data_IF_416707213640
#
_entry.id   IF_416707213640
#
_cell.length_a   1.000
_cell.length_b   1.000
_cell.length_c   1.000
_cell.angle_alpha   90.00
_cell.angle_beta   90.00
_cell.angle_gamma   90.00
#
_symmetry.space_group_name_H-M   'P 1'
#
loop_
_entity.id
_entity.type
_entity.pdbx_description
1 polymer ?
#
# COMPACT_ATOMS: atom_id res chain seq x y z
N UNK A 1 -58.54 8.02 17.80
CA UNK A 1 -57.41 7.40 18.19
C UNK A 1 -56.42 6.80 17.82
N UNK A 2 -55.55 7.56 17.41
CA UNK A 2 -54.76 7.21 16.22
C UNK A 2 -53.50 6.31 16.67
N UNK A 3 -53.12 5.14 16.05
CA UNK A 3 -52.27 4.18 16.37
C UNK A 3 -50.80 4.85 16.53
N UNK A 4 -50.09 4.31 17.21
CA UNK A 4 -48.43 4.90 17.45
C UNK A 4 -47.74 4.49 16.52
N UNK A 5 -47.39 5.54 15.66
CA UNK A 5 -46.28 4.99 14.61
C UNK A 5 -45.10 3.72 14.76
N UNK A 6 -44.97 3.09 14.06
CA UNK A 6 -43.86 1.78 14.49
C UNK A 6 -42.36 2.67 14.72
N UNK A 7 -41.96 2.83 15.80
CA UNK A 7 -40.53 3.24 15.76
C UNK A 7 -39.57 2.86 15.18
N UNK A 8 -38.40 3.43 14.45
CA UNK A 8 -37.25 3.26 14.01
C UNK A 8 -36.40 2.83 14.87
N UNK A 9 -35.94 1.23 14.20
CA UNK A 9 -35.42 0.02 14.72
C UNK A 9 -33.84 0.73 15.16
N UNK A 10 -33.43 0.44 16.40
CA UNK A 10 -32.50 1.33 16.82
C UNK A 10 -31.04 0.48 16.17
N UNK A 11 -30.68 1.85 15.96
CA UNK A 11 -29.31 1.34 14.92
C UNK A 11 -27.93 0.89 15.53
N UNK A 12 -27.69 -0.46 14.37
CA UNK A 12 -27.12 -1.68 14.96
C UNK A 12 -25.78 -0.98 15.27
N UNK A 13 -25.26 -1.46 16.32
CA UNK A 13 -23.61 -0.88 16.65
C UNK A 13 -22.70 -1.13 15.70
N UNK A 14 -21.75 -0.11 14.96
CA UNK A 14 -21.46 -0.57 14.39
C UNK A 14 -19.82 -1.36 14.76
N UNK A 15 -20.34 -2.42 14.62
CA UNK A 15 -18.73 -3.69 15.01
C UNK A 15 -17.97 -3.26 14.22
N UNK A 16 -16.34 -3.01 14.75
CA UNK A 16 -15.14 -3.17 13.95
C UNK A 16 -14.58 -4.18 12.96
N UNK A 17 -14.17 -4.48 11.85
CA UNK A 17 -13.61 -5.03 11.40
C UNK A 17 -12.69 -5.67 11.89
N UNK A 18 -12.00 -5.37 12.40
CA UNK A 18 -10.75 -5.92 13.79
C UNK A 18 -10.94 -6.88 14.31
N UNK A 19 -12.61 -7.21 15.06
CA UNK A 19 -13.68 -7.79 16.12
C UNK A 19 -13.84 -9.10 15.44
N UNK A 20 -14.03 -9.34 13.59
CA UNK A 20 -14.74 -10.18 13.24
C UNK A 20 -14.41 -11.39 13.55
N UNK A 21 -14.59 -12.61 14.16
CA UNK A 21 -13.56 -13.39 14.18
C UNK A 21 -12.61 -14.30 12.81
N UNK A 22 -11.14 -14.34 12.94
CA UNK A 22 -10.86 -14.50 11.71
C UNK A 22 -10.38 -16.18 11.81
N UNK A 23 -10.26 -16.86 10.92
CA UNK A 23 -9.76 -17.94 10.91
C UNK A 23 -8.53 -18.59 11.09
N UNK A 24 -7.12 -17.37 10.98
CA UNK A 24 -6.46 -17.21 11.29
C UNK A 24 -5.72 -16.11 11.63
N UNK A 25 -5.21 -16.19 13.18
CA UNK A 25 -4.33 -14.70 13.53
C UNK A 25 -5.52 -13.36 13.67
N UNK A 26 -4.66 -12.48 14.25
CA UNK A 26 -5.30 -11.21 14.15
C UNK A 26 -5.21 -10.30 12.76
N UNK A 27 -6.42 -9.67 12.84
CA UNK A 27 -6.23 -8.64 12.22
C UNK A 27 -4.63 -7.44 12.21
N UNK A 28 -4.58 -7.09 13.56
CA UNK A 28 -3.10 -6.26 13.46
C UNK A 28 -1.84 -6.97 13.25
N UNK A 29 -1.82 -8.41 13.75
CA UNK A 29 -0.86 -8.96 13.36
C UNK A 29 -0.60 -9.81 11.70
N UNK A 30 -1.44 -9.50 10.82
CA UNK A 30 -1.49 -10.30 9.90
C UNK A 30 -1.53 -8.71 8.88
N UNK A 31 -1.96 -7.43 9.58
CA UNK A 31 -1.27 -6.17 8.75
C UNK A 31 0.31 -6.04 9.25
N UNK A 32 0.30 -6.11 10.15
CA UNK A 32 2.25 -5.87 10.55
C UNK A 32 2.95 -7.14 9.52
N UNK A 33 2.78 -8.26 9.47
CA UNK A 33 3.20 -9.23 8.99
C UNK A 33 3.03 -8.91 7.18
N UNK A 34 2.03 -8.58 6.81
CA UNK A 34 1.84 -8.25 5.70
C UNK A 34 2.76 -6.86 5.31
N UNK A 35 3.12 -6.08 5.56
CA UNK A 35 3.96 -4.59 5.79
C UNK A 35 5.31 -5.32 5.97
N UNK A 36 5.56 -5.56 6.51
CA UNK A 36 6.89 -5.63 6.68
C UNK A 36 7.57 -6.93 5.66
N UNK A 37 6.38 -7.45 5.41
CA UNK A 37 6.91 -8.98 4.24
C UNK A 37 6.79 -8.10 2.76
N UNK A 38 6.52 -6.85 2.34
CA UNK A 38 6.24 -6.25 1.62
C UNK A 38 7.27 -5.43 1.63
N UNK A 39 7.95 -4.49 2.33
CA UNK A 39 8.96 -3.53 2.25
C UNK A 39 9.93 -4.78 2.27
N UNK A 40 10.34 -5.38 3.17
CA UNK A 40 11.07 -6.09 3.28
C UNK A 40 11.55 -7.11 1.81
N UNK A 41 11.13 -7.62 1.38
CA UNK A 41 10.65 -8.04 -0.38
C UNK A 41 11.04 -7.10 -1.14
N UNK A 42 10.27 -5.85 -0.99
CA UNK A 42 10.46 -5.07 -2.18
C UNK A 42 12.23 -4.36 -2.04
N UNK A 43 12.53 -4.20 -0.54
CA UNK A 43 14.09 -4.12 -0.16
C UNK A 43 15.27 -5.49 -0.64
N UNK A 44 14.64 -6.37 -0.31
CA UNK A 44 15.78 -7.54 -1.01
C UNK A 44 15.64 -7.39 -2.36
N UNK A 45 14.47 -7.68 -3.13
CA UNK A 45 14.39 -7.04 -5.06
C UNK A 45 15.60 -6.56 -5.07
N UNK A 46 15.42 -4.81 -4.59
CA UNK A 46 16.17 -3.90 -4.94
C UNK A 46 17.62 -3.97 -4.34
N UNK A 47 18.37 -5.11 -3.49
CA UNK A 47 19.57 -5.41 -3.03
C UNK A 47 19.88 -6.75 -4.01
N UNK A 48 19.05 -7.20 -4.96
CA UNK A 48 19.29 -8.24 -5.61
C UNK A 48 20.52 -7.43 -6.79
N UNK A 49 21.78 -8.57 -6.89
CA UNK A 49 22.24 -8.29 -8.06
C UNK A 49 23.11 -9.49 -8.41
N UNK A 50 24.26 -9.85 -9.41
CA UNK A 50 24.79 -10.84 -10.10
C UNK A 50 25.48 -11.90 -8.55
N UNK A 51 25.98 -11.42 -8.30
CA UNK A 51 26.65 -12.09 -7.06
C UNK A 51 25.78 -12.65 -6.03
N UNK A 52 24.28 -12.27 -6.26
CA UNK A 52 23.73 -12.35 -5.02
C UNK A 52 22.38 -12.84 -5.40
N UNK A 53 21.92 -13.23 -6.25
CA UNK A 53 20.62 -13.31 -7.54
C UNK A 53 19.76 -14.30 -6.79
N UNK A 54 19.95 -15.25 -5.60
CA UNK A 54 18.83 -16.14 -4.71
C UNK A 54 17.94 -15.03 -3.91
N UNK A 55 18.67 -14.20 -3.31
CA UNK A 55 17.92 -12.87 -2.78
C UNK A 55 16.84 -12.95 -3.83
N UNK A 56 16.83 -12.61 -5.21
CA UNK A 56 15.92 -12.06 -5.82
C UNK A 56 14.49 -12.79 -6.05
N UNK A 57 14.74 -14.20 -5.83
CA UNK A 57 13.29 -15.01 -5.55
C UNK A 57 12.48 -15.02 -4.20
N UNK A 58 13.73 -15.02 -3.40
CA UNK A 58 13.36 -14.89 -1.73
C UNK A 58 12.80 -13.21 -1.34
N UNK A 59 12.77 -12.27 -2.14
CA UNK A 59 12.40 -11.46 -1.95
C UNK A 59 10.88 -11.07 -3.06
N UNK A 60 10.83 -11.85 -3.96
CA UNK A 60 9.61 -11.75 -4.73
C UNK A 60 8.79 -12.62 -4.06
N UNK A 61 8.50 -13.70 -3.26
CA UNK A 61 8.19 -14.57 -2.89
C UNK A 61 7.32 -13.70 -1.29
N UNK A 62 8.88 -13.21 -0.99
CA UNK A 62 7.96 -12.36 0.76
C UNK A 62 7.16 -11.08 0.27
N UNK A 63 7.51 -10.46 -1.01
CA UNK A 63 6.52 -9.24 -1.14
C UNK A 63 5.13 -10.04 -1.58
N UNK A 64 5.01 -10.80 -2.59
CA UNK A 64 3.88 -11.74 -2.79
C UNK A 64 2.95 -12.35 -1.47
N UNK A 65 3.80 -12.64 -0.70
CA UNK A 65 3.52 -13.31 0.45
C UNK A 65 2.56 -11.94 1.42
N UNK A 66 3.20 -10.84 1.53
CA UNK A 66 2.97 -9.84 1.98
C UNK A 66 1.55 -9.39 1.54
N UNK A 67 1.45 -9.18 0.39
CA UNK A 67 -0.27 -8.89 -0.21
C UNK A 67 -1.02 -10.17 -0.10
N UNK A 68 -0.69 -11.37 0.08
CA UNK A 68 -1.46 -11.91 0.16
C UNK A 68 -2.19 -12.59 1.62
N UNK A 69 -1.33 -11.79 2.69
CA UNK A 69 -1.59 -12.11 3.87
C UNK A 69 -2.77 -10.42 4.57
N UNK A 70 -2.35 -9.55 4.02
CA UNK A 70 -3.50 -8.21 4.10
C UNK A 70 -4.80 -8.74 4.22
N UNK A 71 -5.34 -7.99 5.19
CA UNK A 71 -6.82 -8.61 5.08
C UNK A 71 -8.01 -7.27 4.55
N UNK A 72 -8.26 -8.09 3.45
CA UNK A 72 -8.95 -7.47 2.33
C UNK A 72 -9.74 -8.06 1.19
N UNK A 73 -10.98 -7.93 0.51
CA UNK A 73 -11.36 -8.42 -0.19
C UNK A 73 -10.17 -9.93 -1.53
N UNK A 74 -10.49 -10.76 -1.41
CA UNK A 74 -9.27 -11.59 -2.24
C UNK A 74 -8.98 -10.97 -3.29
N UNK A 75 -9.70 -10.50 -4.30
CA UNK A 75 -9.69 -10.57 -5.64
C UNK A 75 -8.46 -9.02 -5.96
N UNK A 76 -9.02 -8.22 -4.84
CA UNK A 76 -7.94 -7.00 -4.85
C UNK A 76 -6.60 -7.29 -4.67
N UNK A 77 -6.52 -8.48 -3.15
CA UNK A 77 -4.84 -9.14 -3.27
C UNK A 77 -4.43 -9.46 -4.42
N UNK A 78 -4.97 -10.30 -5.40
CA UNK A 78 -4.35 -10.70 -6.49
C UNK A 78 -4.30 -9.64 -7.76
N UNK A 79 -4.89 -9.06 -8.02
CA UNK A 79 -5.01 -7.44 -8.65
C UNK A 79 -3.64 -6.61 -8.45
N UNK A 80 -3.13 -6.47 -6.77
CA UNK A 80 -2.35 -5.94 -6.35
C UNK A 80 -0.89 -6.35 -6.74
N UNK A 81 -0.87 -7.89 -6.93
CA UNK A 81 0.12 -8.74 -6.79
C UNK A 81 1.17 -8.50 -7.39
N UNK A 82 0.34 -8.81 -8.70
CA UNK A 82 1.04 -8.60 -10.40
C UNK A 82 1.88 -6.93 -10.74
N UNK A 83 0.88 -6.29 -10.42
CA UNK A 83 1.75 -4.85 -10.85
C UNK A 83 2.67 -4.40 -10.10
N UNK A 84 2.45 -4.83 -8.76
CA UNK A 84 3.48 -4.18 -7.53
C UNK A 84 4.36 -4.91 -7.72
N UNK A 85 4.66 -6.31 -7.49
CA UNK A 85 5.75 -7.18 -8.46
C UNK A 85 6.68 -6.72 -9.45
N UNK A 86 6.24 -6.42 -10.79
CA UNK A 86 6.37 -6.07 -11.63
C UNK A 86 7.21 -4.43 -11.88
N UNK A 87 6.32 -3.91 -10.97
CA UNK A 87 7.50 -2.78 -10.36
C UNK A 87 8.38 -2.90 -9.58
N UNK A 88 8.37 -4.03 -8.22
CA UNK A 88 9.65 -4.14 -8.21
C UNK A 88 11.13 -4.63 -9.07
N UNK A 89 10.57 -5.39 -10.11
CA UNK A 89 11.45 -5.76 -10.70
C UNK A 89 12.08 -4.55 -11.82
N UNK A 90 11.27 -3.25 -12.21
CA UNK A 90 11.24 -2.38 -12.82
C UNK A 90 12.25 -2.02 -11.98
N UNK A 91 12.67 -1.79 -10.57
CA UNK A 91 13.83 -0.63 -9.78
C UNK A 91 15.03 -1.53 -9.93
N UNK A 92 14.81 -2.98 -10.11
CA UNK A 92 16.86 -3.20 -10.84
C UNK A 92 17.29 -2.53 -11.56
N UNK A 93 17.30 -2.11 -12.33
CA UNK A 93 17.12 -0.88 -13.50
C UNK A 93 17.68 0.83 -12.92
N UNK A 94 17.74 0.34 -11.43
CA UNK A 94 18.48 2.02 -10.92
C UNK A 94 17.36 2.62 -10.47
N UNK A 95 18.15 3.71 -10.04
CA UNK A 95 17.03 5.33 -9.34
C UNK A 95 16.28 5.77 -10.14
N UNK A 96 16.75 6.13 -11.48
CA UNK A 96 15.64 6.84 -12.28
C UNK A 96 14.65 6.01 -12.28
N UNK A 97 14.28 5.06 -12.40
CA UNK A 97 12.88 4.36 -11.84
C UNK A 97 11.81 4.21 -10.59
N UNK A 98 12.44 5.14 -10.18
CA UNK A 98 11.77 5.53 -8.58
C UNK A 98 10.06 5.36 -8.90
N UNK A 99 9.78 6.56 -9.88
CA UNK A 99 8.86 6.36 -10.58
C UNK A 99 7.85 5.34 -10.64
N UNK A 100 8.14 4.50 -10.75
CA UNK A 100 7.23 2.88 -10.87
C UNK A 100 6.54 2.51 -9.03
N UNK A 101 7.06 3.53 -8.41
CA UNK A 101 6.43 3.12 -7.07
C UNK A 101 5.12 3.95 -6.54
N UNK A 102 4.85 4.57 -7.79
CA UNK A 102 3.48 5.09 -7.48
C UNK A 102 2.64 3.81 -8.06
N UNK A 103 3.07 2.52 -8.83
CA UNK A 103 1.93 1.89 -8.63
C UNK A 103 1.77 0.94 -7.19
N UNK A 104 2.43 0.36 -6.97
CA UNK A 104 2.25 0.06 -5.59
C UNK A 104 1.80 0.48 -4.69
N UNK A 105 2.01 2.51 -4.57
CA UNK A 105 1.16 2.89 -3.76
C UNK A 105 -0.20 2.85 -4.10
N UNK A 106 -0.67 2.95 -5.55
CA UNK A 106 -2.14 3.08 -5.88
C UNK A 106 -2.67 1.44 -5.62
N UNK A 107 -1.82 0.38 -5.91
CA UNK A 107 -2.17 -0.37 -4.95
C UNK A 107 -2.69 -0.55 -3.74
N UNK A 108 -1.95 -0.23 -2.98
CA UNK A 108 -1.99 0.25 -1.25
C UNK A 108 -3.58 0.68 -1.33
N UNK A 109 -3.57 1.60 -2.08
CA UNK A 109 -5.08 2.08 -2.15
C UNK A 109 -6.49 1.38 -2.48
N UNK A 110 -6.29 0.62 -3.33
CA UNK A 110 -6.94 0.30 -3.77
C UNK A 110 -7.44 -1.40 -2.72
N UNK A 111 -6.05 -1.71 -1.95
CA UNK A 111 -6.44 -2.95 -1.10
C UNK A 111 -7.10 -2.33 0.20
N UNK A 112 -6.58 -0.92 0.28
CA UNK A 112 -7.58 -0.55 1.44
C UNK A 112 -8.47 0.39 1.47
N UNK A 113 -9.76 -0.13 0.28
CA UNK A 113 -10.83 0.62 -0.28
C UNK A 113 -11.16 1.68 0.11
N UNK A 114 -10.01 2.83 -0.46
CA UNK A 114 -10.40 4.04 -0.14
C UNK A 114 -10.92 4.44 -1.53
N UNK A 115 -11.58 5.48 -1.40
CA UNK A 115 -12.59 6.43 -2.11
C UNK A 115 -12.09 6.72 -4.00
N UNK A 116 -11.84 6.80 -4.88
CA UNK A 116 -11.64 7.03 -5.79
C UNK A 116 -10.53 8.34 -5.87
N UNK A 117 -11.21 9.80 -4.97
CA UNK A 117 -10.60 10.85 -5.30
C UNK A 117 -9.30 10.93 -4.21
N UNK A 118 -8.99 9.53 -3.61
CA UNK A 118 -7.72 9.52 -2.85
C UNK A 118 -6.79 9.44 -3.74
N UNK A 119 -6.92 8.58 -5.27
CA UNK A 119 -5.99 8.05 -6.24
C UNK A 119 -5.20 9.75 -6.23
N UNK A 120 -5.50 10.60 -6.17
CA UNK A 120 -4.78 12.25 -6.47
C UNK A 120 -3.70 12.24 -5.51
N UNK A 121 -3.32 11.56 -4.58
CA UNK A 121 -2.10 11.70 -3.88
C UNK A 121 -1.25 11.27 -3.98
N UNK A 122 -1.25 10.45 -5.20
CA UNK A 122 -0.35 9.22 -6.34
C UNK A 122 0.50 10.26 -7.53
N UNK A 123 -0.52 11.21 -7.33
CA UNK A 123 0.23 12.84 -7.88
C UNK A 123 1.46 12.86 -7.47
N UNK A 124 1.69 13.24 -6.30
CA UNK A 124 2.63 13.57 -4.92
C UNK A 124 3.98 12.36 -5.47
N UNK A 125 3.31 11.69 -4.93
CA UNK A 125 4.34 9.96 -5.05
C UNK A 125 5.00 9.90 -6.32
N UNK A 126 4.65 10.48 -7.57
CA UNK A 126 4.63 10.21 -8.65
C UNK A 126 5.90 11.78 -8.83
N UNK A 127 5.27 12.69 -9.02
CA UNK A 127 6.37 13.82 -8.71
C UNK A 127 7.51 13.81 -7.76
N UNK A 128 7.46 13.04 -6.62
CA UNK A 128 8.55 13.36 -5.68
C UNK A 128 9.58 12.26 -6.00
N UNK A 129 8.82 11.05 -6.45
CA UNK A 129 9.48 9.85 -6.97
C UNK A 129 10.52 10.34 -8.32
N UNK A 130 10.11 11.19 -9.23
CA UNK A 130 10.37 11.73 -10.65
C UNK A 130 11.73 12.77 -10.04
N UNK A 131 10.95 13.54 -9.41
CA UNK A 131 12.49 14.35 -8.61
C UNK A 131 13.29 13.90 -8.04
N UNK A 132 13.02 12.91 -7.21
CA UNK A 132 14.35 12.47 -6.43
C UNK A 132 15.04 11.03 -7.48
N UNK A 133 14.51 10.67 -8.06
CA UNK A 133 14.88 9.45 -9.53
C UNK A 133 15.94 10.87 -10.43
N UNK A 134 15.77 11.88 -10.59
CA UNK A 134 16.56 12.69 -11.57
C UNK A 134 17.97 13.26 -10.80
N UNK A 135 17.24 14.06 -9.86
CA UNK A 135 18.39 14.12 -8.56
C UNK A 135 19.57 13.25 -7.97
N UNK A 136 19.25 12.03 -7.92
CA UNK A 136 20.19 11.26 -7.75
C UNK A 136 20.00 9.88 -8.26
N UNK A 137 19.60 9.76 -9.65
CA UNK A 137 19.32 8.77 -10.83
C UNK A 137 20.46 8.39 -11.19
N UNK A 138 22.04 8.97 -11.08
CA UNK A 138 23.52 8.73 -11.66
C UNK A 138 24.32 7.73 -10.74
N UNK A 139 23.82 7.28 -9.47
CA UNK A 139 24.63 6.91 -8.37
C UNK A 139 23.42 6.03 -7.72
N UNK A 140 24.27 4.71 -7.96
CA UNK A 140 23.01 3.50 -7.73
C UNK A 140 23.40 3.47 -5.73
N UNK A 141 24.89 4.06 -5.74
CA UNK A 141 24.91 3.90 -4.10
C UNK A 141 24.27 4.56 -3.50
N UNK A 142 23.70 5.64 -4.41
CA UNK A 142 22.07 6.53 -3.41
C UNK A 142 20.68 5.79 -3.78
N UNK A 143 20.65 4.99 -4.46
CA UNK A 143 19.62 4.08 -4.26
C UNK A 143 18.38 3.54 -3.01
N UNK A 144 18.90 3.04 -2.04
CA UNK A 144 18.72 3.26 -0.72
C UNK A 144 17.97 4.26 0.32
N UNK A 145 18.64 5.78 0.24
CA UNK A 145 18.32 6.91 0.71
C UNK A 145 17.40 7.44 -0.48
N UNK A 146 17.56 7.26 -1.59
CA UNK A 146 16.44 7.22 -2.40
C UNK A 146 14.59 6.55 -2.39
N UNK A 147 15.38 5.64 -2.22
CA UNK A 147 13.92 4.77 -1.66
C UNK A 147 13.17 5.10 -0.05
N UNK A 148 13.81 5.36 0.80
CA UNK A 148 13.94 5.91 1.88
C UNK A 148 12.69 7.05 2.00
N UNK A 149 13.25 8.30 1.12
CA UNK A 149 12.48 9.37 0.77
C UNK A 149 11.19 8.88 0.11
N UNK A 150 11.35 8.41 -1.01
CA UNK A 150 9.91 8.00 -1.24
C UNK A 150 9.29 7.12 -1.12
N UNK A 151 9.37 6.12 -0.05
CA UNK A 151 8.77 5.53 1.26
C UNK A 151 8.28 6.12 2.01
N UNK A 152 8.80 7.39 2.56
CA UNK A 152 8.07 8.70 3.43
C UNK A 152 7.28 9.36 2.57
N UNK A 153 7.45 9.63 1.42
CA UNK A 153 6.46 10.53 0.74
C UNK A 153 5.06 9.25 0.94
N UNK A 154 5.20 8.01 0.59
CA UNK A 154 4.13 7.39 0.21
C UNK A 154 3.29 7.35 1.32
N UNK A 155 4.16 7.21 2.72
CA UNK A 155 3.43 7.29 4.08
C UNK A 155 2.54 8.69 4.57
N UNK A 156 3.36 9.80 4.00
CA UNK A 156 3.10 10.76 4.20
C UNK A 156 1.52 11.11 3.17
N UNK A 157 1.37 10.71 2.31
CA UNK A 157 0.63 10.70 0.87
C UNK A 157 -0.53 9.97 1.17
N UNK A 158 0.02 8.33 1.77
CA UNK A 158 -1.48 8.01 2.52
C UNK A 158 -1.86 8.03 4.18
N UNK A 159 -1.48 9.08 4.75
CA UNK A 159 -2.04 9.25 6.18
C UNK A 159 -2.65 10.89 4.84
N UNK A 160 -2.42 11.47 4.70
CA UNK A 160 -2.95 12.49 3.78
C UNK A 160 -4.42 11.93 3.07
N UNK A 161 -4.40 10.89 2.33
CA UNK A 161 -5.55 10.11 1.83
C UNK A 161 -6.44 9.56 2.65
N UNK A 162 -6.45 9.12 4.24
CA UNK A 162 -6.75 9.05 5.56
C UNK A 162 -7.95 10.35 5.56
N UNK A 163 -6.89 11.40 5.53
CA UNK A 163 -7.32 12.97 6.16
C UNK A 163 -8.92 13.33 5.30
N UNK A 164 -8.56 13.10 3.74
CA UNK A 164 -9.31 13.55 2.81
C UNK A 164 -10.74 12.47 2.80
N UNK A 165 -10.51 11.28 3.08
CA UNK A 165 -11.82 10.68 3.39
C UNK A 165 -12.19 10.56 4.74
N UNK A 166 -11.69 11.02 6.00
CA UNK A 166 -12.54 11.78 6.96
C UNK A 166 -13.01 13.12 6.92
N UNK A 167 -12.43 13.94 6.10
CA UNK A 167 -13.10 15.12 5.80
C UNK A 167 -14.55 15.05 4.66
N UNK A 168 -14.52 13.97 3.86
CA UNK A 168 -15.38 13.74 2.88
C UNK A 168 -16.60 13.35 3.55
N UNK A 169 -16.06 12.27 4.89
CA UNK A 169 -17.66 11.47 5.62
C UNK A 169 -18.12 12.70 6.51
N UNK A 170 -17.65 13.79 6.85
CA UNK A 170 -17.75 14.61 7.40
C UNK A 170 -18.44 15.65 6.97
N UNK A 171 -19.02 16.07 5.33
CA UNK A 171 -19.93 17.07 5.00
C UNK A 171 -21.03 15.72 4.61
N UNK A 172 -22.66 15.99 6.00
CA UNK A 172 -23.05 15.83 5.12
C UNK A 172 -24.38 16.63 4.26
N UNK A 173 -24.25 15.79 3.08
CA UNK A 173 -24.95 16.58 1.76
C UNK A 173 -26.30 16.55 2.10
#
# INVERSE_FOLDING_TARGET
>A
MSAPEPGTPPALPRIPLSSLPLRWGDAPTRWWAGIWLIIGGGLAIAGANTFALWILPMGSAAHVAGWCILPCAGWRRTLAVAPSLLTMWLLLTGPRFLIVLVVPYLCWLLVRHRPAVTALTGIIVAVVAWVVGDLLGDDYSRMLPALAIVLATMTAASILARLIEQAIRRTPA
#
